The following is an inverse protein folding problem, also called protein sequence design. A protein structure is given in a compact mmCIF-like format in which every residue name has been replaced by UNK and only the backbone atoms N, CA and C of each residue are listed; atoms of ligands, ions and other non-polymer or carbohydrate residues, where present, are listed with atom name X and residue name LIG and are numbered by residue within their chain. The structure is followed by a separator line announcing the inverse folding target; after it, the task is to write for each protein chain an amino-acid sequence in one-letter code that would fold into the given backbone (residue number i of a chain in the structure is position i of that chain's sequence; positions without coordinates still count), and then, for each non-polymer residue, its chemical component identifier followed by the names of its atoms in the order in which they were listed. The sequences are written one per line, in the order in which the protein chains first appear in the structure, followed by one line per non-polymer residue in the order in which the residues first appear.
data_IF_318866138145
#
_entry.id   IF_318866138145
#
_cell.length_a   1.000
_cell.length_b   1.000
_cell.length_c   1.000
_cell.angle_alpha   90.00
_cell.angle_beta   90.00
_cell.angle_gamma   90.00
#
_symmetry.space_group_name_H-M   'P 1'
#
loop_
_entity.id
_entity.type
_entity.pdbx_description
1 polymer ?
#
# COMPACT_ATOMS: atom_id res chain seq x y z
N UNK A 1 26.60 -15.27 14.64
CA UNK A 1 26.14 -14.39 15.03
C UNK A 1 24.86 -13.67 14.35
N UNK A 2 23.81 -13.04 14.99
CA UNK A 2 22.43 -13.15 14.45
C UNK A 2 22.21 -11.57 13.56
N UNK A 3 22.33 -11.53 12.23
CA UNK A 3 22.46 -10.23 11.68
C UNK A 3 21.23 -9.78 12.41
N UNK A 4 20.73 -9.31 13.23
CA UNK A 4 19.77 -8.62 13.55
C UNK A 4 19.35 -7.01 13.01
N UNK A 5 19.53 -7.21 11.57
CA UNK A 5 19.61 -5.59 10.93
C UNK A 5 18.43 -4.92 10.40
N UNK A 6 17.65 -5.82 10.46
CA UNK A 6 15.87 -5.10 10.03
C UNK A 6 15.52 -4.16 11.05
N UNK A 7 15.38 -2.87 10.97
CA UNK A 7 14.54 -2.05 11.77
C UNK A 7 13.73 -2.21 10.48
N UNK A 8 12.13 -3.06 10.97
CA UNK A 8 11.16 -3.38 9.75
C UNK A 8 10.53 -1.46 10.35
N UNK A 9 10.66 -0.87 9.09
CA UNK A 9 10.40 0.27 9.40
C UNK A 9 9.03 0.81 8.71
N UNK A 10 8.76 2.37 9.23
CA UNK A 10 7.64 2.77 8.55
C UNK A 10 8.07 2.96 6.97
N UNK A 11 8.80 2.48 6.57
CA UNK A 11 8.93 3.40 4.64
C UNK A 11 8.52 2.10 4.25
N UNK A 12 8.28 0.69 4.92
CA UNK A 12 7.18 0.15 4.27
C UNK A 12 6.26 0.02 3.46
N UNK A 13 5.66 1.55 4.39
CA UNK A 13 4.02 2.16 4.44
C UNK A 13 3.71 3.59 3.72
N UNK A 14 4.81 4.13 3.89
CA UNK A 14 5.08 5.58 3.86
C UNK A 14 4.17 5.65 1.96
N UNK A 15 3.47 6.69 1.98
CA UNK A 15 3.16 7.10 0.72
C UNK A 15 4.18 7.62 -0.26
N UNK A 16 3.61 7.76 -1.84
CA UNK A 16 4.82 7.98 -2.83
C UNK A 16 5.45 9.96 -2.03
N UNK A 17 4.32 10.54 -1.99
CA UNK A 17 4.69 12.21 -1.04
C UNK A 17 5.45 11.83 -0.22
N UNK A 18 5.08 10.88 0.99
CA UNK A 18 6.28 10.92 2.30
C UNK A 18 7.66 10.81 2.04
N UNK A 19 7.95 9.60 0.82
CA UNK A 19 8.92 9.24 0.35
C UNK A 19 9.74 10.41 0.04
N UNK A 20 8.85 11.00 -1.02
CA UNK A 20 9.68 12.38 -1.39
C UNK A 20 9.71 13.22 -0.58
N UNK A 21 9.69 13.20 0.59
CA UNK A 21 9.55 14.49 1.18
C UNK A 21 8.81 15.66 1.16
N UNK A 22 7.68 15.71 0.48
CA UNK A 22 6.67 16.60 -0.04
C UNK A 22 6.35 17.39 1.52
N UNK A 23 6.37 18.35 1.75
CA UNK A 23 5.56 19.09 2.16
C UNK A 23 4.09 19.30 2.37
N UNK A 24 3.28 18.86 1.25
CA UNK A 24 1.97 18.76 0.71
C UNK A 24 1.70 17.16 1.22
N UNK A 25 1.04 17.40 2.62
CA UNK A 25 0.40 16.11 2.95
C UNK A 25 -0.95 15.89 3.18
N UNK A 26 -1.83 14.98 2.49
CA UNK A 26 -3.53 15.37 3.17
C UNK A 26 -3.56 13.56 3.17
N UNK A 27 -4.86 13.21 3.50
CA UNK A 27 -5.42 12.17 3.88
C UNK A 27 -5.38 11.35 2.88
N UNK A 28 -5.27 11.29 1.95
CA UNK A 28 -4.70 10.44 0.75
C UNK A 28 -3.19 9.54 1.05
N UNK A 29 -2.50 10.37 1.54
CA UNK A 29 -1.55 9.85 2.47
C UNK A 29 -1.84 8.29 3.04
N UNK A 30 -2.69 8.84 3.96
CA UNK A 30 -3.48 7.60 5.11
C UNK A 30 -3.93 6.23 3.94
N UNK A 31 -4.79 6.85 2.62
CA UNK A 31 -5.49 5.70 2.09
C UNK A 31 -4.19 4.88 1.05
N UNK A 32 -2.96 5.58 0.99
CA UNK A 32 -2.56 4.67 0.43
C UNK A 32 -1.66 3.51 1.19
N UNK A 33 -1.22 4.20 2.59
CA UNK A 33 -0.59 3.57 3.55
C UNK A 33 -1.14 2.10 4.06
N UNK A 34 -2.93 2.39 3.86
CA UNK A 34 -3.76 1.45 3.99
C UNK A 34 -3.97 0.84 3.15
N UNK A 35 -3.50 1.11 1.70
CA UNK A 35 -3.21 0.18 0.55
C UNK A 35 -2.76 -0.72 0.87
N UNK A 36 -1.04 -0.05 1.45
CA UNK A 36 0.04 -0.96 1.96
C UNK A 36 -0.04 -2.25 3.15
N UNK A 37 -0.83 -2.12 4.09
CA UNK A 37 -1.40 -2.93 5.06
C UNK A 37 -2.10 -3.87 4.24
N UNK A 38 -3.64 -3.66 3.42
CA UNK A 38 -4.33 -4.70 3.16
C UNK A 38 -3.77 -5.59 2.18
N UNK A 39 -2.43 -4.96 1.30
CA UNK A 39 -1.94 -5.63 0.65
C UNK A 39 -1.26 -6.62 1.26
N UNK A 40 -0.71 -6.54 2.11
CA UNK A 40 0.38 -7.05 2.71
C UNK A 40 -0.69 -8.13 3.81
N UNK A 41 -1.68 -7.71 4.02
CA UNK A 41 -2.74 -8.68 4.95
C UNK A 41 -3.26 -9.90 3.91
N UNK A 42 -3.13 -9.39 2.60
CA UNK A 42 -3.44 -10.58 1.69
C UNK A 42 -2.55 -11.39 0.74
N UNK A 43 -1.37 -10.75 0.82
CA UNK A 43 -0.64 -11.16 -0.59
C UNK A 43 0.84 -12.29 0.79
N UNK A 44 0.55 -11.47 2.07
CA UNK A 44 1.80 -12.19 3.38
C UNK A 44 2.98 -11.26 2.79
N UNK A 45 2.91 -10.08 2.93
CA UNK A 45 4.06 -9.36 2.29
C UNK A 45 3.89 -7.62 2.19
N UNK A 46 4.39 -7.07 2.46
CA UNK A 46 4.11 -5.50 1.77
C UNK A 46 4.22 -5.67 0.23
N UNK A 47 3.66 -4.54 -0.92
CA UNK A 47 3.95 -4.30 -2.07
C UNK A 47 5.79 -4.38 -2.12
N UNK A 48 6.41 -3.28 -1.74
CA UNK A 48 7.93 -3.42 -1.85
C UNK A 48 8.71 -3.38 -0.39
N UNK A 49 9.69 -4.12 -0.99
CA UNK A 49 10.64 -4.48 0.41
C UNK A 49 12.25 -4.42 -0.25
N UNK A 50 12.74 -4.11 0.62
CA UNK A 50 14.63 -4.06 0.02
C UNK A 50 15.49 -4.17 0.92
N UNK A 51 17.01 -4.38 0.59
CA UNK A 51 17.82 -4.72 2.11
C UNK A 51 18.23 -3.05 2.67
N UNK A 52 17.67 -1.87 1.54
CA UNK A 52 17.96 -0.51 2.39
C UNK A 52 16.44 0.08 1.92
N UNK A 53 16.35 0.94 3.64
CA UNK A 53 15.61 2.04 3.99
C UNK A 53 15.48 2.63 2.21
N UNK A 54 16.81 3.28 1.45
CA UNK A 54 16.46 4.29 0.61
C UNK A 54 15.71 3.43 -0.75
N UNK A 55 15.95 2.04 -0.51
CA UNK A 55 15.46 1.82 -2.03
C UNK A 55 13.81 0.93 -1.48
N UNK A 56 13.49 1.08 -0.49
CA UNK A 56 11.95 1.02 -0.20
C UNK A 56 11.22 2.07 -0.78
N UNK A 57 12.29 3.51 -0.09
CA UNK A 57 11.42 5.00 -0.40
C UNK A 57 11.39 4.62 -1.60
N UNK A 58 12.59 4.70 -2.53
CA UNK A 58 12.59 4.81 -4.12
C UNK A 58 11.52 3.97 -4.87
N UNK A 59 11.18 2.62 -4.21
CA UNK A 59 9.96 1.62 -4.51
C UNK A 59 8.71 2.54 -4.46
N UNK A 60 8.76 3.36 -3.36
CA UNK A 60 7.20 3.73 -3.06
C UNK A 60 6.97 4.87 -3.62
N UNK A 61 8.31 5.96 -4.31
CA UNK A 61 8.06 6.70 -5.35
C UNK A 61 7.75 6.44 -6.94
N UNK A 62 8.25 5.45 -6.94
CA UNK A 62 8.54 5.10 -8.58
C UNK A 62 8.25 4.14 -9.25
N UNK A 63 8.58 3.17 -8.13
CA UNK A 63 7.54 1.59 -8.75
C UNK A 63 6.49 1.61 -9.18
N UNK A 64 5.84 0.40 -9.87
CA UNK A 64 4.52 0.47 -9.80
C UNK A 64 4.25 -0.97 -8.84
N UNK A 65 2.79 -0.88 -8.20
CA UNK A 65 3.18 -2.45 -7.29
C UNK A 65 2.71 -3.36 -7.85
N UNK A 66 3.20 -4.49 -7.24
CA UNK A 66 2.82 -5.66 -8.24
C UNK A 66 1.52 -6.28 -8.01
N UNK A 67 0.79 -6.84 -9.10
CA UNK A 67 -0.03 -6.77 -9.21
C UNK A 67 -0.74 -8.20 -8.03
N UNK A 68 -1.71 -8.11 -7.39
CA UNK A 68 -2.22 -8.88 -5.86
C UNK A 68 -2.60 -10.37 -6.71
N UNK A 69 -3.21 -10.15 -7.53
CA UNK A 69 -3.28 -11.45 -7.98
C UNK A 69 -2.83 -12.62 -8.45
N UNK A 70 -1.38 -11.78 -9.19
CA UNK A 70 -0.36 -12.80 -9.34
C UNK A 70 0.13 -13.53 -8.02
N UNK A 71 0.06 -13.04 -6.74
CA UNK A 71 0.43 -13.14 -5.28
C UNK A 71 -0.09 -13.82 -5.29
N UNK A 72 -1.57 -13.92 -4.81
CA UNK A 72 -2.51 -14.60 -4.43
C UNK A 72 -3.97 -14.78 -5.40
N UNK A 73 -4.10 -15.84 -6.01
CA UNK A 73 -4.81 -15.75 -7.52
C UNK A 73 -6.03 -16.33 -6.96
N UNK A 74 -6.62 -16.62 -5.66
CA UNK A 74 -7.97 -16.99 -4.93
C UNK A 74 -8.89 -15.17 -4.23
N UNK A 75 -7.96 -13.93 -4.95
CA UNK A 75 -8.43 -13.12 -4.40
C UNK A 75 -9.39 -12.63 -5.39
N UNK A 76 -10.87 -12.15 -4.63
CA UNK A 76 -11.43 -11.69 -5.91
C UNK A 76 -10.95 -10.19 -6.68
N UNK A 77 -11.86 -10.20 -7.85
CA UNK A 77 -10.60 -9.53 -8.92
C UNK A 77 -11.05 -7.36 -8.47
N UNK A 78 -12.01 -7.34 -7.71
CA UNK A 78 -12.84 -6.45 -7.27
C UNK A 78 -12.25 -6.04 -5.95
N UNK A 79 -11.76 -6.77 -4.97
CA UNK A 79 -10.91 -6.51 -4.15
C UNK A 79 -9.44 -6.10 -4.34
N UNK A 80 -9.56 -6.82 -5.15
CA UNK A 80 -8.19 -6.63 -5.81
C UNK A 80 -7.75 -5.19 -6.30
N UNK A 81 -8.45 -5.04 -7.20
CA UNK A 81 -8.62 -3.34 -8.32
C UNK A 81 -8.61 -2.81 -7.01
N UNK A 82 -9.80 -2.70 -5.87
CA UNK A 82 -9.96 -1.63 -4.60
C UNK A 82 -8.06 -1.50 -3.64
N UNK A 83 -7.57 -2.34 -3.51
CA UNK A 83 -6.23 -1.69 -3.43
C UNK A 83 -5.16 -2.04 -4.19
N UNK A 84 -5.19 -1.85 -5.25
CA UNK A 84 -4.42 -1.54 -6.27
C UNK A 84 -4.96 0.25 -6.78
N UNK A 85 -6.09 0.58 -6.32
CA UNK A 85 -6.00 2.07 -6.61
C UNK A 85 -5.63 2.37 -5.29
N UNK A 86 -6.23 1.98 -4.29
CA UNK A 86 -5.54 2.93 -3.08
C UNK A 86 -3.75 2.98 -3.54
N UNK A 87 -3.20 2.19 -3.96
CA UNK A 87 -1.74 2.24 -4.49
C UNK A 87 -1.08 2.97 -5.43
N UNK A 88 -1.70 3.42 -6.00
CA UNK A 88 -1.72 4.63 -7.16
C UNK A 88 -0.51 5.54 -6.86
N UNK A 89 0.26 5.68 -7.79
CA UNK A 89 1.56 6.81 -7.28
C UNK A 89 0.78 8.14 -7.23
N UNK A 90 -0.20 8.21 -8.45
CA UNK A 90 -0.84 9.30 -8.43
C UNK A 90 -1.91 9.59 -7.35
N UNK A 91 -2.09 10.63 -6.66
CA UNK A 91 -2.81 10.87 -5.25
C UNK A 91 -4.32 11.19 -6.03
N UNK A 92 -4.64 11.66 -7.08
CA UNK A 92 -5.72 12.13 -7.80
C UNK A 92 -6.38 10.86 -8.41
N UNK A 93 -5.64 9.79 -8.85
CA UNK A 93 -6.49 8.38 -8.69
C UNK A 93 -6.57 7.70 -8.12
N UNK A 94 -6.31 8.40 -6.84
CA UNK A 94 -6.30 7.14 -5.75
C UNK A 94 -8.27 7.20 -5.24
N UNK A 95 -8.66 6.51 -4.02
CA UNK A 95 -9.86 7.16 -3.76
C UNK A 95 -9.63 8.93 -2.79
N UNK A 96 -10.42 9.59 -3.28
CA UNK A 96 -10.46 10.74 -2.51
C UNK A 96 -10.79 10.53 -0.76
N UNK A 97 -11.54 9.99 -0.51
CA UNK A 97 -11.72 10.04 0.99
C UNK A 97 -11.86 8.60 1.18
N UNK A 98 -11.53 8.13 2.91
CA UNK A 98 -11.66 7.11 3.61
C UNK A 98 -13.03 6.55 3.26
N UNK A 99 -13.86 7.04 3.16
CA UNK A 99 -15.23 7.10 3.25
C UNK A 99 -15.48 6.46 1.50
N UNK A 100 -15.21 6.88 0.91
CA UNK A 100 -15.21 5.98 -0.77
C UNK A 100 -14.72 4.58 -0.23
N UNK A 101 -13.46 4.65 0.27
CA UNK A 101 -12.72 3.15 0.32
C UNK A 101 -13.51 2.39 0.96
N UNK A 102 -13.83 2.90 2.16
CA UNK A 102 -14.62 2.19 3.14
C UNK A 102 -15.98 1.86 2.64
N UNK A 103 -16.73 2.26 1.47
CA UNK A 103 -17.82 1.75 1.16
C UNK A 103 -17.48 0.95 -0.06
N UNK A 104 -16.35 0.77 -0.78
CA UNK A 104 -16.01 -0.57 -1.66
C UNK A 104 -15.67 -1.91 -1.08
N UNK A 105 -15.50 -1.62 0.08
CA UNK A 105 -14.42 -2.46 1.18
C UNK A 105 -15.58 -3.71 1.84
N UNK A 106 -16.92 -2.64 1.97
CA UNK A 106 -17.91 -3.00 2.62
C UNK A 106 -18.49 -4.64 2.16
N UNK A 107 -18.46 -4.52 1.06
CA UNK A 107 -18.98 -6.12 0.35
C UNK A 107 -18.33 -7.02 1.26
N UNK A 108 -16.74 -7.27 1.29
CA UNK A 108 -16.18 -7.84 2.12
C UNK A 108 -15.37 -7.90 3.46
N UNK A 109 -16.51 -7.42 3.96
CA UNK A 109 -16.43 -6.96 5.52
C UNK A 109 -16.91 -7.94 5.89
N UNK A 110 -16.66 -9.33 7.14
CA UNK A 110 -17.64 -10.02 7.49
C UNK A 110 -18.88 -9.28 8.23
N UNK A 111 -19.76 -9.14 8.00
CA UNK A 111 -20.51 -8.61 9.22
C UNK A 111 -21.23 -9.63 10.26
N UNK A 112 -20.43 -9.02 11.60
CA UNK A 112 -20.66 -9.81 12.68
C UNK A 112 -21.88 -8.95 13.36
#
# INVERSE_FOLDING_TARGET
MTRSGFVVGTEEYMSPEQAGGSPDIDGRTDIYSLGVVLFEAIAGRPPFAAASAAAVLDMQQHAPPPDLRKLRRDVPRALSDIVMKALSKAREARWQTAAEMRQALLPYAVVT
#
